data_IF_287380770730
#
_entry.id   IF_287380770730
#
_cell.length_a   1.000
_cell.length_b   1.000
_cell.length_c   1.000
_cell.angle_alpha   90.00
_cell.angle_beta   90.00
_cell.angle_gamma   90.00
#
_symmetry.space_group_name_H-M   'P 1'
#
loop_
_entity.id
_entity.type
_entity.pdbx_description
1 polymer ?
#
# COMPACT_ATOMS: atom_id res chain seq x y z
N UNK A 1 -3.47 -9.11 -27.06
CA UNK A 1 -4.48 -7.81 -27.57
C UNK A 1 -3.71 -7.03 -25.75
N UNK A 2 -3.23 -5.77 -26.13
CA UNK A 2 -2.61 -4.99 -25.02
C UNK A 2 -3.82 -4.25 -24.68
N UNK A 3 -4.28 -4.12 -23.34
CA UNK A 3 -5.40 -3.41 -22.73
C UNK A 3 -4.87 -1.86 -23.01
N UNK A 4 -6.02 -1.44 -23.84
CA UNK A 4 -6.39 -0.74 -24.03
C UNK A 4 -6.48 0.79 -22.94
N UNK A 5 -5.33 1.58 -22.47
CA UNK A 5 -5.86 2.57 -21.79
C UNK A 5 -6.37 3.55 -22.42
N UNK A 6 -7.58 4.05 -21.64
CA UNK A 6 -8.19 5.25 -21.85
C UNK A 6 -8.10 5.95 -20.69
N UNK A 7 -7.47 7.42 -21.27
CA UNK A 7 -7.57 8.09 -19.51
C UNK A 7 -7.69 9.60 -20.56
N UNK A 8 -8.49 10.64 -19.59
CA UNK A 8 -8.97 11.75 -20.27
C UNK A 8 -7.85 12.77 -18.89
N UNK A 9 -7.28 13.29 -20.05
CA UNK A 9 -6.06 13.93 -19.09
C UNK A 9 -6.84 15.53 -19.92
N UNK A 10 -7.23 15.98 -18.99
CA UNK A 10 -7.55 17.27 -19.22
C UNK A 10 -6.98 18.32 -18.41
N UNK A 11 -6.48 19.41 -19.05
CA UNK A 11 -5.54 20.58 -18.07
C UNK A 11 -4.90 20.44 -16.88
N UNK A 12 -5.12 20.46 -15.51
CA UNK A 12 -4.34 20.37 -13.92
C UNK A 12 -3.43 19.18 -13.94
N UNK A 13 -3.76 17.89 -14.65
CA UNK A 13 -2.66 16.82 -14.88
C UNK A 13 -1.67 16.72 -15.35
N UNK A 14 -1.78 17.26 -16.69
CA UNK A 14 -1.10 17.91 -18.06
C UNK A 14 0.02 18.75 -17.44
N UNK A 15 -0.14 19.97 -16.73
CA UNK A 15 0.45 21.06 -15.99
C UNK A 15 1.53 20.41 -14.91
N UNK A 16 0.94 18.90 -14.30
CA UNK A 16 1.41 18.14 -13.28
C UNK A 16 2.31 17.36 -13.91
N UNK A 17 1.98 16.63 -14.47
CA UNK A 17 3.25 15.66 -15.81
C UNK A 17 4.04 16.84 -15.95
N UNK A 18 4.03 18.03 -16.91
CA UNK A 18 5.30 18.42 -17.19
C UNK A 18 6.21 18.79 -16.36
N UNK A 19 5.42 19.45 -15.01
CA UNK A 19 6.02 19.90 -13.86
C UNK A 19 7.08 19.00 -13.21
N UNK A 20 6.68 17.67 -13.22
CA UNK A 20 7.35 16.27 -12.86
C UNK A 20 8.64 16.18 -13.47
N UNK A 21 8.15 16.01 -15.78
CA UNK A 21 9.36 15.75 -16.43
C UNK A 21 10.14 16.90 -16.33
N UNK A 22 9.90 18.39 -16.46
CA UNK A 22 11.14 19.30 -16.12
C UNK A 22 11.72 19.12 -15.40
N UNK A 23 11.52 18.92 -14.07
CA UNK A 23 11.95 18.64 -12.51
C UNK A 23 12.34 17.22 -12.08
N UNK A 24 12.78 16.26 -13.24
CA UNK A 24 12.96 14.80 -13.38
C UNK A 24 14.56 14.73 -12.48
N UNK A 25 15.57 15.46 -12.52
CA UNK A 25 17.19 15.48 -12.29
C UNK A 25 16.67 16.20 -10.79
N UNK A 26 15.83 17.04 -10.58
CA UNK A 26 15.73 17.79 -9.17
C UNK A 26 15.42 16.44 -8.43
N UNK A 27 14.11 16.00 -8.38
CA UNK A 27 13.85 15.13 -8.24
C UNK A 27 14.12 13.55 -7.42
N UNK A 28 14.88 13.44 -8.52
CA UNK A 28 15.38 11.96 -8.38
C UNK A 28 16.82 12.57 -7.61
N UNK A 29 17.49 13.65 -7.64
CA UNK A 29 18.31 14.14 -6.33
C UNK A 29 18.02 14.22 -4.99
N UNK A 30 16.60 14.77 -5.19
CA UNK A 30 15.70 15.11 -3.60
C UNK A 30 15.52 13.65 -2.62
N UNK A 31 14.91 12.56 -3.52
CA UNK A 31 14.96 11.54 -3.06
C UNK A 31 16.41 10.63 -2.38
N UNK A 32 17.19 10.54 -3.59
CA UNK A 32 18.43 10.37 -2.74
C UNK A 32 19.04 11.29 -1.94
N UNK A 33 18.82 12.37 -1.69
CA UNK A 33 19.25 12.74 -0.47
C UNK A 33 18.05 12.18 0.80
N UNK A 34 16.80 12.04 0.68
CA UNK A 34 15.85 11.79 1.72
C UNK A 34 15.94 10.37 2.27
N UNK A 35 16.75 9.49 1.21
CA UNK A 35 16.77 8.03 1.60
C UNK A 35 18.28 7.97 2.32
N UNK A 36 19.19 8.67 2.21
CA UNK A 36 20.30 9.33 3.39
C UNK A 36 19.91 8.92 4.80
N UNK A 37 18.98 9.98 4.75
CA UNK A 37 18.15 10.40 5.91
C UNK A 37 17.28 9.62 6.73
N UNK A 38 16.38 8.78 6.00
CA UNK A 38 15.01 8.10 5.93
C UNK A 38 15.17 5.89 5.36
N UNK A 39 15.33 5.44 6.17
CA UNK A 39 15.34 3.96 5.70
C UNK A 39 14.03 3.98 5.17
N UNK A 40 14.22 3.35 3.95
CA UNK A 40 12.76 2.77 3.42
C UNK A 40 12.04 1.50 3.98
N UNK A 41 10.84 1.44 4.21
CA UNK A 41 10.33 -0.57 4.28
C UNK A 41 11.16 -1.34 3.47
N UNK A 42 11.32 -2.55 3.65
CA UNK A 42 11.97 -3.76 3.02
C UNK A 42 11.04 -3.80 1.56
N UNK A 43 9.71 -3.56 1.76
CA UNK A 43 9.01 -3.84 0.65
C UNK A 43 7.61 -3.05 0.97
N UNK A 44 6.98 -2.79 -0.22
CA UNK A 44 5.44 -1.75 -0.17
C UNK A 44 4.98 -1.50 -1.64
N UNK A 45 3.50 -1.92 -1.22
CA UNK A 45 2.41 -1.14 -2.59
C UNK A 45 1.95 -0.30 -2.20
N UNK A 46 1.58 0.73 -3.19
CA UNK A 46 0.99 1.60 -2.95
C UNK A 46 -0.48 1.96 -4.11
N UNK A 47 -1.39 2.14 -3.86
CA UNK A 47 -2.74 1.88 -4.43
C UNK A 47 -2.52 3.63 -5.16
N UNK A 48 -2.91 4.08 -5.95
CA UNK A 48 -2.95 5.44 -6.46
C UNK A 48 -4.39 5.71 -7.46
N UNK A 49 -4.71 6.66 -7.15
CA UNK A 49 -5.65 7.20 -8.20
C UNK A 49 -5.85 8.51 -8.54
N UNK A 50 -5.91 8.27 -10.40
CA UNK A 50 -5.44 9.27 -11.21
C UNK A 50 -6.91 9.62 -11.68
N UNK A 51 -7.69 10.71 -11.23
CA UNK A 51 -8.80 11.41 -11.08
C UNK A 51 -8.69 13.11 -12.78
N UNK A 52 -7.47 13.06 -13.77
CA UNK A 52 -6.71 13.81 -14.91
C UNK A 52 -7.34 15.28 -14.10
N UNK A 53 -7.11 15.57 -12.69
CA UNK A 53 -6.84 16.90 -12.21
C UNK A 53 -5.71 16.54 -10.98
N UNK A 54 -5.77 15.30 -10.56
CA UNK A 54 -4.94 14.72 -9.30
C UNK A 54 -4.97 13.33 -9.60
N UNK A 55 -3.75 13.27 -8.82
CA UNK A 55 -2.52 11.59 -8.95
C UNK A 55 -2.39 11.78 -7.57
N UNK A 56 -3.21 10.90 -6.84
CA UNK A 56 -2.55 10.81 -5.11
C UNK A 56 -2.76 9.46 -4.48
N UNK A 57 -1.87 8.99 -3.60
CA UNK A 57 -1.99 7.90 -3.15
C UNK A 57 -3.65 7.67 -2.26
N UNK A 58 -4.12 6.87 -2.25
CA UNK A 58 -5.30 6.20 -1.52
C UNK A 58 -5.01 5.08 -0.45
N UNK A 59 -4.47 4.18 -0.57
CA UNK A 59 -3.36 3.21 0.02
C UNK A 59 -2.01 2.71 0.32
N UNK A 60 -1.64 2.44 1.71
CA UNK A 60 -0.02 2.31 1.40
C UNK A 60 0.28 0.96 2.21
N UNK A 61 0.29 -0.40 1.35
CA UNK A 61 0.09 -1.22 2.10
C UNK A 61 1.72 -1.86 2.50
N UNK A 62 2.19 -1.90 3.49
CA UNK A 62 3.51 -2.48 4.35
C UNK A 62 3.34 -4.21 3.88
N UNK A 63 2.92 -4.66 3.74
CA UNK A 63 2.98 -6.07 3.32
C UNK A 63 2.13 -6.42 2.10
N UNK A 64 2.64 -5.87 1.39
CA UNK A 64 1.81 -6.35 -0.47
C UNK A 64 1.60 -7.85 -1.01
N UNK A 65 0.50 -8.28 -0.77
CA UNK A 65 -0.09 -9.79 -0.98
C UNK A 65 -0.07 -10.00 -2.85
N UNK A 66 0.51 -9.45 -3.49
CA UNK A 66 -0.13 -9.25 -4.95
C UNK A 66 1.39 -9.11 -6.13
N UNK A 67 2.02 -9.76 -5.25
CA UNK A 67 3.66 -10.22 -6.44
C UNK A 67 3.15 -10.71 -7.80
N UNK A 68 2.19 -12.12 -7.28
CA UNK A 68 2.17 -12.81 -8.81
C UNK A 68 1.80 -11.72 -10.18
N UNK A 69 1.09 -10.74 -9.41
CA UNK A 69 0.70 -9.99 -10.54
C UNK A 69 1.12 -8.87 -11.15
N UNK A 70 2.50 -9.28 -10.58
CA UNK A 70 3.63 -8.44 -11.22
C UNK A 70 3.91 -9.29 -13.08
N UNK A 71 4.29 -8.50 -14.09
CA UNK A 71 4.87 -8.75 -15.12
C UNK A 71 6.08 -9.64 -15.34
N UNK A 72 5.95 -10.81 -15.81
CA UNK A 72 7.52 -11.61 -15.62
C UNK A 72 8.61 -11.09 -16.08
N UNK A 73 8.42 -9.80 -16.81
CA UNK A 73 9.50 -8.86 -17.45
C UNK A 73 10.09 -8.26 -16.50
N UNK A 74 9.33 -8.19 -14.92
CA UNK A 74 9.60 -7.02 -14.17
C UNK A 74 10.17 -7.56 -13.10
N UNK A 75 10.72 -9.15 -12.81
CA UNK A 75 11.32 -9.95 -11.82
C UNK A 75 12.60 -9.85 -11.45
N UNK A 76 13.61 -9.85 -12.97
CA UNK A 76 14.84 -9.28 -12.98
C UNK A 76 15.24 -7.68 -11.64
N UNK A 77 14.35 -6.76 -12.08
CA UNK A 77 14.54 -6.01 -11.53
C UNK A 77 13.78 -5.61 -9.53
N UNK A 78 13.07 -6.50 -9.66
CA UNK A 78 12.36 -7.04 -8.58
C UNK A 78 13.31 -7.67 -7.12
N UNK A 79 14.04 -8.69 -8.45
CA UNK A 79 15.66 -9.30 -8.10
C UNK A 79 16.73 -8.54 -7.33
N UNK A 80 16.82 -7.22 -8.38
CA UNK A 80 17.95 -6.69 -8.56
C UNK A 80 17.90 -6.06 -6.84
N UNK A 81 16.40 -5.30 -6.60
CA UNK A 81 16.07 -4.74 -5.53
C UNK A 81 16.18 -5.08 -4.07
N UNK A 82 15.62 -6.70 -4.49
CA UNK A 82 15.83 -6.97 -2.94
C UNK A 82 17.74 -7.77 -2.91
N UNK A 83 18.51 -7.91 -3.62
CA UNK A 83 19.44 -7.99 -3.57
C UNK A 83 19.79 -7.04 -2.56
N UNK A 84 19.72 -5.36 -3.19
CA UNK A 84 20.26 -4.12 -2.69
C UNK A 84 19.52 -4.05 -1.32
N UNK A 85 18.41 -4.38 -0.68
CA UNK A 85 18.14 -3.93 0.27
C UNK A 85 18.71 -5.44 0.86
N UNK A 86 18.77 -6.59 0.70
CA UNK A 86 19.41 -7.30 1.81
C UNK A 86 20.90 -7.33 1.78
N UNK A 87 21.44 -6.44 0.95
CA UNK A 87 23.01 -5.98 1.10
C UNK A 87 23.11 -4.82 2.66
N UNK A 88 21.87 -4.19 2.36
CA UNK A 88 21.95 -2.95 3.57
C UNK A 88 21.51 -3.86 4.74
N UNK A 89 20.64 -4.38 4.95
CA UNK A 89 20.06 -4.72 5.88
C UNK A 89 20.72 -5.95 6.84
N UNK A 90 21.33 -6.88 6.30
CA UNK A 90 22.00 -7.81 6.93
C UNK A 90 22.36 -8.66 5.17
N UNK A 91 23.99 -8.57 5.18
CA UNK A 91 24.59 -8.92 4.03
C UNK A 91 25.37 -10.16 4.13
N UNK A 92 25.58 -10.91 5.64
CA UNK A 92 25.61 -12.08 5.92
C UNK A 92 24.99 -12.87 5.68
N UNK A 93 23.45 -12.51 5.48
CA UNK A 93 22.00 -13.29 5.47
C UNK A 93 22.09 -14.65 4.30
N UNK A 94 22.20 -15.51 5.18
CA UNK A 94 22.10 -17.16 3.87
C UNK A 94 20.50 -17.38 4.16
N UNK A 95 19.71 -17.61 5.03
CA UNK A 95 18.66 -18.14 5.48
C UNK A 95 18.15 -16.69 5.66
N UNK A 96 16.56 -16.77 5.10
CA UNK A 96 15.12 -16.01 5.06
C UNK A 96 13.99 -16.71 5.80
N UNK A 97 13.26 -16.36 6.74
CA UNK A 97 11.51 -17.01 7.19
C UNK A 97 10.96 -16.27 6.60
N UNK A 98 10.43 -16.81 5.69
CA UNK A 98 9.21 -16.17 5.43
C UNK A 98 7.66 -16.34 6.28
N UNK A 99 7.22 -15.31 6.51
CA UNK A 99 5.85 -16.12 7.72
C UNK A 99 4.45 -14.92 6.93
N UNK A 100 3.92 -15.62 5.52
CA UNK A 100 2.41 -15.18 5.03
C UNK A 100 1.52 -15.16 6.13
N UNK A 101 0.11 -14.74 5.90
CA UNK A 101 -1.41 -14.67 6.11
C UNK A 101 -1.53 -16.38 6.91
N UNK A 102 -2.23 -16.10 7.82
CA UNK A 102 -2.73 -17.30 8.63
C UNK A 102 -3.46 -18.06 7.47
N UNK A 103 -4.20 -17.56 6.68
CA UNK A 103 -5.36 -18.24 5.66
C UNK A 103 -4.63 -19.12 4.29
N UNK A 104 -4.87 -20.46 4.44
CA UNK A 104 -4.40 -20.81 3.24
C UNK A 104 -5.11 -21.14 1.91
N UNK A 105 -6.36 -20.60 1.96
CA UNK A 105 -7.29 -21.33 1.55
C UNK A 105 -7.59 -20.05 0.19
N UNK A 106 -6.96 -18.89 0.13
CA UNK A 106 -6.87 -17.87 -1.10
C UNK A 106 -5.46 -18.67 -2.34
N UNK A 107 -6.04 -19.50 -3.21
CA UNK A 107 -4.85 -19.69 -3.90
C UNK A 107 -3.98 -18.53 -4.62
N UNK A 108 -5.09 -17.31 -4.84
CA UNK A 108 -3.96 -16.29 -5.28
C UNK A 108 -3.08 -15.69 -4.34
N UNK A 109 -3.49 -15.72 -2.84
CA UNK A 109 -2.25 -15.01 -2.04
C UNK A 109 -1.60 -16.00 -1.90
N UNK A 110 -1.68 -17.47 -1.85
CA UNK A 110 -0.70 -18.66 -2.09
C UNK A 110 0.21 -18.71 -3.40
N UNK A 111 -0.12 -18.12 -4.50
CA UNK A 111 0.53 -17.76 -5.98
C UNK A 111 1.36 -16.11 -5.55
N UNK A 112 1.12 -15.27 -4.67
CA UNK A 112 1.77 -14.39 -4.07
C UNK A 112 3.38 -14.93 -3.29
N UNK A 113 3.08 -16.01 -2.37
CA UNK A 113 3.89 -16.24 -1.44
C UNK A 113 5.13 -16.97 -2.63
N UNK A 114 4.15 -17.32 -3.57
CA UNK A 114 5.46 -18.21 -4.33
C UNK A 114 6.44 -17.41 -4.98
N UNK A 115 5.84 -16.44 -5.68
CA UNK A 115 6.29 -15.60 -5.98
C UNK A 115 7.48 -14.87 -5.06
N UNK A 116 6.93 -14.23 -3.82
CA UNK A 116 8.03 -13.54 -3.11
C UNK A 116 8.84 -14.50 -3.14
N UNK A 117 9.00 -16.13 -2.46
CA UNK A 117 9.94 -16.33 -2.13
C UNK A 117 10.51 -16.96 -3.07
N UNK A 118 10.25 -16.93 -4.76
CA UNK A 118 11.07 -16.92 -5.70
C UNK A 118 12.20 -15.83 -5.72
N UNK A 119 11.61 -14.38 -5.66
CA UNK A 119 12.17 -13.00 -6.19
C UNK A 119 13.28 -12.98 -4.85
N UNK A 120 13.27 -13.68 -3.86
CA UNK A 120 14.24 -13.52 -2.13
C UNK A 120 15.10 -15.14 -2.93
N UNK A 121 14.70 -16.26 -3.58
CA UNK A 121 15.77 -16.90 -3.72
C UNK A 121 16.60 -16.68 -4.65
N UNK A 122 15.89 -15.93 -5.86
CA UNK A 122 17.09 -15.01 -6.85
C UNK A 122 17.72 -14.00 -6.55
N UNK A 123 17.50 -13.77 -5.52
CA UNK A 123 18.45 -13.07 -4.51
C UNK A 123 18.94 -13.83 -4.01
N UNK A 124 19.17 -15.06 -3.98
CA UNK A 124 21.02 -15.52 -3.20
C UNK A 124 20.43 -16.31 -1.71
N UNK A 125 19.05 -15.82 -1.40
CA UNK A 125 18.46 -16.74 0.12
C UNK A 125 17.93 -18.01 -0.19
N UNK A 126 17.80 -18.75 1.25
CA UNK A 126 17.51 -19.48 1.08
C UNK A 126 16.02 -20.08 1.71
N UNK A 127 14.92 -19.34 1.53
CA UNK A 127 13.87 -19.20 1.87
C UNK A 127 13.19 -20.06 2.49
N UNK A 128 12.56 -20.03 3.64
CA UNK A 128 11.39 -21.56 3.86
C UNK A 128 10.41 -20.62 4.80
N UNK A 129 9.08 -21.41 4.84
CA UNK A 129 7.57 -20.71 5.39
C UNK A 129 7.85 -21.10 6.54
N UNK A 130 7.40 -20.08 7.84
CA UNK A 130 6.81 -20.45 8.70
C UNK A 130 4.95 -20.05 9.09
N UNK A 131 4.64 -20.96 9.33
CA UNK A 131 3.08 -20.92 9.58
C UNK A 131 2.85 -20.06 11.28
N UNK A 132 1.51 -18.86 11.73
CA UNK A 132 1.16 -18.49 12.36
C UNK A 132 0.25 -19.48 13.19
N UNK A 133 -0.09 -20.48 12.11
CA UNK A 133 -1.20 -21.35 12.46
C UNK A 133 -1.45 -22.68 13.59
N UNK A 134 -1.70 -22.49 14.29
CA UNK A 134 -1.54 -23.57 15.44
C UNK A 134 -2.09 -25.16 14.77
N UNK A 135 -2.78 -25.10 13.56
CA UNK A 135 -3.05 -26.31 12.79
C UNK A 135 -1.65 -26.81 12.17
N UNK A 136 -0.90 -25.48 11.92
CA UNK A 136 0.56 -26.57 11.05
C UNK A 136 1.36 -27.10 12.04
N UNK A 137 1.54 -28.23 12.50
CA UNK A 137 2.03 -29.35 13.76
C UNK A 137 3.53 -30.20 12.96
N UNK A 138 3.58 -30.08 11.06
CA UNK A 138 4.86 -30.69 10.96
C UNK A 138 4.59 -29.98 9.55
N UNK A 139 5.71 -30.18 8.50
CA UNK A 139 6.02 -29.07 7.01
C UNK A 139 4.67 -29.92 6.28
N UNK A 140 3.99 -28.74 5.69
CA UNK A 140 2.45 -29.20 4.90
C UNK A 140 2.85 -28.88 4.04
N UNK A 141 2.86 -29.37 2.76
CA UNK A 141 2.65 -29.33 1.45
C UNK A 141 1.60 -28.95 1.08
N UNK A 142 1.36 -27.69 -0.05
CA UNK A 142 0.02 -27.14 -0.67
C UNK A 142 0.63 -26.89 -2.37
N UNK A 143 -0.56 -27.75 -2.84
CA UNK A 143 -0.37 -27.38 -4.33
C UNK A 143 -1.30 -26.11 -4.74
N UNK A 144 -0.49 -25.56 -5.66
CA UNK A 144 -1.30 -24.51 -6.04
C UNK A 144 -1.12 -25.07 -7.36
N UNK A 145 -2.62 -23.88 -8.31
CA UNK A 145 -3.12 -24.22 -9.47
C UNK A 145 -1.84 -24.43 -10.60
N UNK A 146 -0.75 -23.82 -11.07
CA UNK A 146 0.31 -23.51 -11.56
C UNK A 146 1.29 -25.18 -11.67
N UNK A 147 1.27 -25.81 -10.57
CA UNK A 147 2.10 -26.99 -10.62
C UNK A 147 2.83 -27.00 -9.13
N UNK A 148 3.04 -26.07 -8.81
CA UNK A 148 4.42 -25.52 -8.05
C UNK A 148 3.83 -25.98 -6.69
N UNK A 149 4.32 -26.44 -5.47
CA UNK A 149 4.29 -27.16 -4.32
C UNK A 149 4.93 -25.74 -2.98
N UNK A 150 4.15 -25.37 -2.31
CA UNK A 150 4.73 -24.86 -1.11
C UNK A 150 5.03 -25.83 0.05
N UNK A 151 5.94 -25.34 0.94
CA UNK A 151 5.88 -25.82 2.17
C UNK A 151 5.68 -25.23 3.62
N UNK A 152 4.90 -25.02 4.05
CA UNK A 152 5.23 -24.46 5.33
C UNK A 152 4.94 -25.40 5.94
N UNK A 153 5.74 -24.21 7.42
CA UNK A 153 6.38 -25.28 8.82
C UNK A 153 5.81 -25.32 10.22
N UNK A 154 5.86 -25.82 11.10
CA UNK A 154 5.42 -25.11 12.06
C UNK A 154 6.32 -23.84 12.40
N UNK A 155 6.10 -22.92 13.35
CA UNK A 155 7.32 -21.96 14.00
C UNK A 155 7.64 -22.46 15.55
N UNK A 156 9.17 -22.57 15.40
CA UNK A 156 10.25 -22.17 16.56
C UNK A 156 10.89 -21.62 17.11
N UNK A 157 10.71 -21.18 18.40
CA UNK A 157 11.76 -20.48 19.46
C UNK A 157 12.86 -21.09 19.51
N UNK A 158 14.24 -20.52 18.74
CA UNK A 158 15.57 -21.16 18.56
C UNK A 158 16.12 -20.38 20.24
N UNK A 159 17.13 -21.09 20.37
CA UNK A 159 18.55 -20.62 21.21
C UNK A 159 18.38 -20.78 22.43
N UNK A 160 19.56 -20.80 23.44
CA UNK A 160 19.33 -21.22 24.68
C UNK A 160 18.20 -20.52 25.51
N UNK A 161 17.74 -18.87 25.31
CA UNK A 161 16.98 -17.87 25.61
C UNK A 161 15.91 -17.72 24.79
N UNK A 162 15.49 -18.51 23.76
CA UNK A 162 13.99 -18.38 22.93
C UNK A 162 13.81 -17.19 21.97
N UNK A 163 15.20 -16.09 21.91
CA UNK A 163 15.05 -15.11 21.61
C UNK A 163 15.39 -14.88 20.37
N UNK A 164 15.31 -16.02 19.04
CA UNK A 164 15.51 -16.35 17.88
C UNK A 164 14.05 -17.29 17.64
N UNK A 165 13.73 -17.46 16.33
CA UNK A 165 12.63 -17.53 15.45
C UNK A 165 13.01 -18.46 14.31
N UNK A 166 12.73 -18.85 14.25
CA UNK A 166 13.11 -20.59 12.82
C UNK A 166 12.13 -21.30 12.86
N UNK A 167 12.71 -22.46 12.02
CA UNK A 167 12.28 -23.82 11.65
C UNK A 167 13.21 -25.03 12.39
N UNK A 168 12.31 -25.91 12.62
CA UNK A 168 13.17 -27.62 12.44
C UNK A 168 14.73 -27.40 12.04
N UNK A 169 15.92 -27.45 12.64
CA UNK A 169 17.05 -27.30 11.73
C UNK A 169 17.43 -25.52 10.08
N UNK A 170 16.48 -24.70 10.81
CA UNK A 170 17.09 -23.60 9.92
C UNK A 170 16.86 -22.43 11.09
N UNK A 171 18.03 -21.80 11.44
CA UNK A 171 18.19 -20.58 11.82
C UNK A 171 18.13 -19.39 11.16
N UNK A 172 17.19 -18.86 10.69
CA UNK A 172 17.64 -17.29 9.80
C UNK A 172 17.97 -16.04 10.43
N UNK A 173 19.22 -15.28 9.52
CA UNK A 173 19.50 -13.90 9.93
C UNK A 173 17.89 -13.06 9.82
N UNK A 174 17.06 -13.47 9.10
CA UNK A 174 15.98 -11.85 9.08
C UNK A 174 14.62 -13.10 8.64
N UNK A 175 13.66 -12.31 9.26
CA UNK A 175 11.97 -12.75 9.48
C UNK A 175 11.38 -11.79 8.27
N UNK A 176 10.95 -12.10 7.32
CA UNK A 176 9.79 -10.98 6.26
C UNK A 176 8.26 -11.42 6.82
N UNK A 177 7.52 -10.55 7.14
CA UNK A 177 6.09 -10.63 7.18
C UNK A 177 5.98 -10.02 6.06
N UNK A 178 4.72 -11.36 5.77
CA UNK A 178 4.14 -11.13 4.61
C UNK A 178 2.10 -11.02 4.97
N UNK A 179 2.70 -10.80 6.77
CA UNK A 179 0.75 -11.08 6.87
C UNK A 179 1.29 -9.48 7.57
N UNK A 180 0.20 -9.24 7.90
CA UNK A 180 -0.12 -7.54 8.42
C UNK A 180 -0.67 -7.40 9.74
N UNK A 181 -0.50 -8.79 10.51
CA UNK A 181 -0.53 -8.83 12.00
C UNK A 181 -2.19 -7.88 12.39
N UNK A 182 -3.07 -7.67 11.50
CA UNK A 182 -4.32 -7.63 11.67
C UNK A 182 -4.85 -7.92 13.28
N UNK A 183 -4.79 -9.16 13.22
CA UNK A 183 -4.93 -9.64 14.21
C UNK A 183 -4.88 -9.67 15.88
N UNK A 184 -3.50 -8.41 15.81
CA UNK A 184 -2.54 -8.39 17.12
C UNK A 184 -1.14 -9.23 16.89
N UNK A 185 -0.06 -9.09 17.35
CA UNK A 185 0.81 -9.24 17.50
C UNK A 185 1.05 -10.64 18.24
N UNK A 186 0.98 -12.23 17.95
CA UNK A 186 1.25 -13.55 18.62
C UNK A 186 2.26 -13.71 19.57
N UNK A 187 2.19 -14.03 20.62
CA UNK A 187 3.21 -13.83 21.57
C UNK A 187 4.35 -15.33 20.93
N UNK A 188 4.50 -15.48 19.92
CA UNK A 188 6.04 -16.12 19.14
C UNK A 188 6.58 -15.11 18.29
N UNK A 189 6.30 -13.74 18.14
CA UNK A 189 6.87 -12.69 17.38
C UNK A 189 7.62 -11.83 18.40
N UNK A 190 7.16 -11.86 19.78
CA UNK A 190 7.20 -10.97 20.59
C UNK A 190 8.67 -10.97 20.75
N UNK A 191 9.93 -10.01 21.44
CA UNK A 191 10.69 -10.06 22.34
C UNK A 191 11.98 -11.16 21.66
N UNK A 192 12.07 -10.59 20.01
CA UNK A 192 13.06 -11.59 18.43
C UNK A 192 13.47 -10.30 18.81
N UNK A 193 15.49 -10.46 19.17
CA UNK A 193 16.01 -9.07 19.49
C UNK A 193 17.43 -9.79 18.21
N UNK A 194 17.16 -10.85 17.86
CA UNK A 194 18.79 -11.50 17.04
C UNK A 194 18.77 -11.12 15.97
N UNK A 195 17.27 -11.15 15.54
CA UNK A 195 17.16 -11.53 13.91
C UNK A 195 16.29 -9.88 13.57
N UNK A 196 16.10 -9.48 12.25
CA UNK A 196 16.01 -8.70 11.69
C UNK A 196 14.50 -8.88 11.54
N UNK A 197 13.38 -8.34 11.89
CA UNK A 197 11.52 -8.55 11.37
C UNK A 197 12.02 -7.50 10.64
N UNK A 198 11.19 -7.71 9.30
CA UNK A 198 11.06 -7.00 8.29
C UNK A 198 9.22 -7.11 7.51
N UNK A 199 8.78 -6.24 7.64
CA UNK A 199 8.66 -4.61 8.23
C UNK A 199 8.55 -5.11 9.90
N UNK A 200 9.50 -4.17 10.64
CA UNK A 200 9.20 -4.28 12.50
C UNK A 200 7.58 -4.78 12.85
N UNK A 201 7.93 -4.67 14.06
CA UNK A 201 6.42 -5.21 14.49
C UNK A 201 5.08 -3.74 14.61
N UNK A 202 5.68 -3.18 14.78
CA UNK A 202 5.38 -1.45 15.29
C UNK A 202 4.27 -1.42 13.76
N UNK A 203 5.35 -1.58 12.52
CA UNK A 203 4.18 -1.70 11.16
C UNK A 203 3.28 -2.57 11.06
N UNK A 204 3.08 -3.67 11.94
CA UNK A 204 1.25 -4.25 11.84
C UNK A 204 0.24 -3.37 12.03
N UNK A 205 -0.72 -4.07 11.79
CA UNK A 205 -1.98 -3.38 11.84
C UNK A 205 -2.75 -3.26 13.27
N UNK A 206 -2.17 -4.05 14.19
CA UNK A 206 -2.58 -3.97 15.71
C UNK A 206 -1.93 -2.71 16.32
N UNK A 207 -0.91 -2.19 15.21
CA UNK A 207 -0.26 -0.79 16.39
C UNK A 207 -0.30 0.55 15.66
N UNK A 208 0.08 0.34 13.85
CA UNK A 208 -0.20 1.61 12.97
C UNK A 208 -1.22 1.64 12.52
N UNK A 209 -1.29 3.22 12.62
CA UNK A 209 -2.37 4.22 12.10
C UNK A 209 -2.83 5.15 10.77
N UNK A 210 -3.57 4.60 10.38
CA UNK A 210 -3.25 5.29 8.82
C UNK A 210 -3.68 7.33 8.98
N UNK A 211 -3.86 7.70 10.34
CA UNK A 211 -3.72 8.76 10.75
C UNK A 211 -2.43 9.42 10.03
N UNK A 212 -1.61 8.82 11.26
CA UNK A 212 -0.17 8.95 11.38
C UNK A 212 0.14 8.80 9.83
N UNK A 213 0.24 7.77 8.76
CA UNK A 213 0.98 7.92 7.79
C UNK A 213 0.37 9.29 6.86
N UNK A 214 -1.07 9.48 7.16
CA UNK A 214 -1.29 10.61 5.91
C UNK A 214 -0.42 12.26 6.57
N UNK A 215 -0.73 11.95 8.26
CA UNK A 215 0.14 12.96 8.50
C UNK A 215 1.58 13.12 7.93
N UNK A 216 1.91 12.28 7.97
CA UNK A 216 4.04 12.05 7.65
C UNK A 216 3.73 12.54 6.04
N UNK A 217 2.32 11.80 5.41
CA UNK A 217 2.54 12.15 3.55
C UNK A 217 2.21 13.94 3.52
N UNK A 218 1.48 14.11 4.00
CA UNK A 218 1.34 15.69 4.45
C UNK A 218 2.42 16.62 4.83
N UNK A 219 3.69 15.65 5.09
CA UNK A 219 4.79 16.70 5.58
C UNK A 219 5.58 16.49 3.77
N UNK A 220 5.43 15.30 3.44
CA UNK A 220 6.48 15.02 2.41
C UNK A 220 5.67 15.98 1.20
N UNK A 221 4.47 15.68 0.54
CA UNK A 221 4.08 16.20 0.15
C UNK A 221 4.04 17.48 -0.15
N UNK A 222 4.04 18.49 1.13
CA UNK A 222 4.19 19.80 0.88
C UNK A 222 5.81 20.28 0.85
N UNK A 223 7.05 19.23 1.11
CA UNK A 223 8.21 19.67 0.85
C UNK A 223 8.46 19.21 -0.74
N UNK A 224 7.60 18.39 -1.09
CA UNK A 224 7.84 17.82 -2.65
C UNK A 224 7.21 19.13 -3.75
N UNK A 225 5.95 19.64 -3.21
CA UNK A 225 5.29 20.42 -3.83
C UNK A 225 6.19 22.01 -4.04
N UNK A 226 6.57 22.49 -2.73
CA UNK A 226 7.56 23.52 -2.52
C UNK A 226 8.91 23.07 -3.77
N UNK A 227 9.40 21.50 -3.95
CA UNK A 227 10.26 21.54 -4.64
C UNK A 227 10.25 21.80 -6.49
N UNK A 228 9.10 21.65 -6.86
CA UNK A 228 8.56 21.66 -7.92
C UNK A 228 7.53 22.25 -8.66
N UNK A 229 7.08 23.42 -7.84
CA UNK A 229 6.34 24.30 -7.88
C UNK A 229 4.97 24.33 -7.88
N UNK A 230 4.33 23.55 -7.54
CA UNK A 230 2.78 22.73 -7.74
C UNK A 230 2.45 23.29 -6.54
N UNK A 231 0.69 22.89 -6.38
CA UNK A 231 -0.57 23.04 -5.31
C UNK A 231 -0.42 21.46 -4.82
N UNK A 232 -0.05 21.33 -3.83
CA UNK A 232 -0.10 20.09 -2.96
C UNK A 232 -1.01 19.26 -2.61
N UNK A 233 -2.34 20.52 -2.89
CA UNK A 233 -3.57 19.25 -3.28
C UNK A 233 -3.30 18.61 -4.35
N UNK A 234 -2.75 18.88 -5.50
CA UNK A 234 -2.69 17.97 -6.61
C UNK A 234 -2.37 16.66 -6.67
N UNK A 235 -1.42 15.97 -5.53
CA UNK A 235 -0.39 15.15 -4.94
C UNK A 235 -1.00 14.41 -3.41
N UNK A 236 -1.94 15.17 -2.59
CA UNK A 236 -2.20 15.21 -1.58
C UNK A 236 -3.39 15.60 -1.32
N UNK A 237 -4.40 14.39 -1.21
CA UNK A 237 -6.00 14.26 -0.85
C UNK A 237 -5.97 14.83 0.99
N UNK A 238 -7.22 15.52 1.22
CA UNK A 238 -7.36 16.06 2.55
C UNK A 238 -7.89 15.41 3.31
N UNK A 239 -7.55 14.90 4.56
CA UNK A 239 -8.56 14.23 5.80
C UNK A 239 -8.52 14.60 6.83
N UNK A 240 -9.21 14.26 7.60
CA UNK A 240 -9.19 14.54 9.24
C UNK A 240 -9.33 12.97 9.73
N UNK A 241 -9.65 13.28 11.13
CA UNK A 241 -9.43 12.21 12.22
C UNK A 241 -10.17 12.16 12.59
N UNK A 242 -11.24 11.36 12.88
CA UNK A 242 -12.59 11.18 14.69
C UNK A 242 -12.21 9.92 15.46
N UNK A 243 -12.61 10.35 16.78
CA UNK A 243 -12.51 8.87 17.41
C UNK A 243 -13.67 9.00 18.35
N UNK A 244 -13.71 8.33 19.41
CA UNK A 244 -14.49 7.59 20.22
C UNK A 244 -16.11 7.35 19.53
N UNK A 245 -16.21 6.51 18.47
CA UNK A 245 -16.73 6.35 17.33
C UNK A 245 -17.63 4.85 17.99
N UNK A 246 -19.02 4.77 18.38
CA UNK A 246 -19.61 3.37 18.26
C UNK A 246 -20.51 3.25 17.09
N UNK A 247 -20.51 2.82 15.89
CA UNK A 247 -21.26 2.53 14.89
C UNK A 247 -22.95 1.79 15.26
N UNK A 248 -22.59 1.06 16.49
CA UNK A 248 -23.96 0.47 16.74
C UNK A 248 -24.95 0.97 17.74
N UNK A 249 -24.51 1.98 18.63
CA UNK A 249 -25.08 2.74 19.74
C UNK A 249 -25.09 4.03 18.90
N UNK A 250 -24.35 4.50 17.92
CA UNK A 250 -24.61 5.78 17.38
C UNK A 250 -23.86 6.63 18.13
N UNK A 251 -22.74 6.41 19.06
CA UNK A 251 -21.71 7.57 19.79
C UNK A 251 -21.04 8.17 18.76
N UNK A 252 -21.12 9.88 19.09
CA UNK A 252 -19.76 10.82 18.05
C UNK A 252 -20.64 10.59 16.40
N UNK A 253 -21.60 10.29 16.12
CA UNK A 253 -22.56 10.29 14.67
C UNK A 253 -22.18 11.74 14.19
N UNK A 254 -22.56 12.74 15.29
CA UNK A 254 -22.97 14.21 15.16
C UNK A 254 -21.20 14.84 14.85
N UNK A 255 -19.99 14.35 15.90
CA UNK A 255 -18.68 14.92 15.64
C UNK A 255 -18.31 14.38 14.00
N UNK A 256 -19.01 13.18 13.89
CA UNK A 256 -18.69 12.24 12.46
C UNK A 256 -19.04 12.53 11.10
N UNK A 257 -20.22 13.61 11.51
CA UNK A 257 -21.21 14.26 10.00
C UNK A 257 -20.24 15.57 9.98
N UNK A 258 -19.58 16.45 11.20
CA UNK A 258 -18.72 17.99 11.38
C UNK A 258 -17.81 17.94 10.54
N UNK A 259 -16.81 16.45 11.14
CA UNK A 259 -15.49 15.90 9.94
C UNK A 259 -15.81 15.81 8.70
N UNK A 260 -16.61 15.05 8.17
CA UNK A 260 -17.19 14.91 6.84
C UNK A 260 -17.65 16.27 6.22
N UNK A 261 -18.28 17.17 7.03
CA UNK A 261 -18.74 18.48 5.76
C UNK A 261 -17.39 19.52 6.11
N UNK A 262 -16.43 19.33 7.08
CA UNK A 262 -15.53 20.14 7.27
C UNK A 262 -14.49 19.81 5.90
N UNK A 263 -13.76 18.34 5.62
CA UNK A 263 -14.12 17.61 4.34
C UNK A 263 -14.05 18.31 2.87
N UNK A 264 -15.77 17.40 3.19
CA UNK A 264 -16.10 18.29 1.73
C UNK A 264 -16.07 19.53 1.17
N UNK A 265 -15.89 20.65 2.38
CA UNK A 265 -15.82 22.14 2.15
C UNK A 265 -14.87 22.12 1.71
N UNK A 266 -13.45 21.60 2.28
CA UNK A 266 -12.23 21.94 1.59
C UNK A 266 -12.03 21.13 0.45
N UNK A 267 -12.80 20.03 -0.26
CA UNK A 267 -12.55 19.53 -1.23
C UNK A 267 -13.44 20.66 -2.59
N UNK A 268 -14.61 20.91 -2.01
CA UNK A 268 -15.67 21.87 -2.94
C UNK A 268 -14.74 23.32 -3.16
N UNK A 269 -13.83 23.69 -2.37
CA UNK A 269 -13.26 24.86 -2.70
C UNK A 269 -12.08 24.64 -3.52
N UNK A 270 -11.57 23.62 -3.80
CA UNK A 270 -10.25 23.11 -4.70
C UNK A 270 -10.88 22.96 -6.15
N UNK A 271 -12.30 22.39 -6.44
CA UNK A 271 -12.76 22.02 -7.36
C UNK A 271 -13.34 23.03 -7.70
N UNK A 272 -14.00 24.21 -7.14
CA UNK A 272 -14.33 25.19 -7.76
C UNK A 272 -13.05 26.28 -8.37
N UNK A 273 -12.14 26.25 -7.61
CA UNK A 273 -10.80 26.80 -7.73
C UNK A 273 -10.05 26.31 -9.63
N UNK A 274 -10.37 24.89 -9.54
CA UNK A 274 -9.78 24.09 -10.68
C UNK A 274 -11.32 23.83 -11.90
N UNK A 275 -12.23 24.66 -11.91
CA UNK A 275 -13.12 24.19 -12.42
C UNK A 275 -13.65 22.86 -12.81
N UNK A 276 -13.60 22.13 -11.81
CA UNK A 276 -14.22 20.71 -11.98
C UNK A 276 -15.35 20.72 -11.51
N UNK A 277 -16.13 19.64 -11.91
CA UNK A 277 -17.33 19.59 -11.73
C UNK A 277 -18.20 18.11 -11.48
N UNK A 278 -17.42 17.38 -11.11
CA UNK A 278 -17.19 16.25 -10.54
C UNK A 278 -17.58 16.54 -9.22
N UNK A 279 -18.56 15.41 -8.47
CA UNK A 279 -19.31 15.81 -7.22
C UNK A 279 -18.19 15.33 -5.90
N UNK A 280 -17.84 16.25 -5.13
CA UNK A 280 -16.71 15.57 -4.06
C UNK A 280 -17.19 15.03 -3.22
N UNK A 281 -16.40 14.06 -2.71
CA UNK A 281 -16.95 13.00 -1.85
C UNK A 281 -15.64 13.01 -0.79
N UNK A 282 -16.25 11.90 0.33
CA UNK A 282 -15.09 11.52 1.02
C UNK A 282 -15.16 10.38 1.17
N UNK A 283 -14.38 9.23 1.88
CA UNK A 283 -13.73 8.06 1.92
C UNK A 283 -13.67 7.82 3.78
N UNK A 284 -14.35 7.44 4.57
CA UNK A 284 -14.71 6.54 5.89
C UNK A 284 -13.95 5.49 6.04
N UNK A 285 -12.94 5.59 6.38
CA UNK A 285 -12.19 3.85 6.97
C UNK A 285 -11.71 4.25 8.30
N UNK A 286 -11.84 2.83 8.66
CA UNK A 286 -11.67 2.86 9.94
C UNK A 286 -9.90 2.92 10.17
N UNK A 287 -9.06 3.61 11.38
CA UNK A 287 -7.50 4.21 11.46
C UNK A 287 -7.01 2.59 11.53
N UNK A 288 -7.38 1.87 11.84
CA UNK A 288 -6.25 0.73 12.35
C UNK A 288 -7.20 -0.46 11.55
N UNK A 289 -6.28 -0.87 10.49
CA UNK A 289 -6.47 -2.33 9.65
C UNK A 289 -7.77 -1.47 9.05
N UNK A 290 -8.32 -2.53 7.46
CA UNK A 290 -9.61 -2.40 6.74
C UNK A 290 -9.69 -3.68 5.58
N UNK A 291 -8.30 -3.82 4.89
CA UNK A 291 -8.28 -5.18 4.05
C UNK A 291 -9.95 -4.99 3.29
N UNK A 292 -10.44 -3.95 2.90
CA UNK A 292 -11.42 -3.80 2.13
C UNK A 292 -12.99 -3.60 2.96
N UNK A 293 -12.51 -3.92 4.10
CA UNK A 293 -14.43 -3.47 5.43
C UNK A 293 -14.11 -2.52 6.12
N UNK A 294 -14.83 -1.84 6.86
CA UNK A 294 -14.80 -0.86 7.18
C UNK A 294 -14.89 0.79 6.49
N UNK A 295 -15.17 0.68 5.38
CA UNK A 295 -15.15 1.38 4.17
C UNK A 295 -16.52 1.80 3.65
N UNK A 296 -16.84 2.93 4.10
CA UNK A 296 -17.83 3.70 3.15
C UNK A 296 -17.52 4.79 2.15
N UNK A 297 -18.13 5.44 1.55
CA UNK A 297 -18.48 6.80 0.48
C UNK A 297 -19.15 6.88 0.83
N UNK A 298 -19.03 8.68 1.01
CA UNK A 298 -20.05 9.83 1.45
C UNK A 298 -19.73 11.28 0.58
N UNK A 299 -20.77 11.82 0.24
CA UNK A 299 -21.39 12.67 -0.73
C UNK A 299 -21.97 13.74 0.50
N UNK A 300 -22.67 13.34 1.04
CA UNK A 300 -23.96 14.23 2.15
C UNK A 300 -23.27 14.28 3.15
N UNK A 301 -23.18 15.09 4.50
CA UNK A 301 -23.04 14.73 5.73
C UNK A 301 -24.11 14.15 6.48
N UNK A 302 -25.23 14.01 5.63
CA UNK A 302 -26.45 13.60 6.23
C UNK A 302 -26.85 12.00 5.98
N UNK A 303 -25.66 11.56 5.44
CA UNK A 303 -25.94 9.99 5.06
C UNK A 303 -25.51 9.40 6.22
N UNK A 304 -23.98 10.38 7.22
CA UNK A 304 -24.14 9.60 8.58
C UNK A 304 -25.11 9.64 9.57
N UNK A 305 -26.45 10.06 9.73
CA UNK A 305 -27.28 10.24 10.29
C UNK A 305 -28.16 8.78 9.47
N UNK A 306 -28.15 8.98 8.50
CA UNK A 306 -29.26 7.96 7.79
C UNK A 306 -28.92 6.28 7.98
N UNK A 307 -27.48 6.47 8.02
CA UNK A 307 -26.82 4.70 8.45
C UNK A 307 -27.78 3.40 8.20
N UNK A 308 -27.86 2.72 7.63
CA UNK A 308 -28.87 1.53 7.90
C UNK A 308 -28.18 0.70 8.57
N UNK A 309 -28.93 -0.66 9.24
CA UNK A 309 -28.64 -1.78 9.89
C UNK A 309 -27.11 -2.33 9.20
N UNK A 310 -26.84 -2.49 7.70
CA UNK A 310 -26.05 -3.32 7.26
C UNK A 310 -24.76 -2.44 6.81
N UNK A 311 -24.51 -0.92 6.72
CA UNK A 311 -23.65 -0.07 6.71
C UNK A 311 -23.16 -0.01 7.87
N UNK A 312 -23.57 -0.04 9.01
CA UNK A 312 -23.43 0.20 10.54
C UNK A 312 -22.49 -1.13 10.91
N UNK A 313 -23.18 -2.25 10.53
CA UNK A 313 -22.47 -3.53 10.14
C UNK A 313 -20.89 -3.94 10.10
N UNK A 314 -21.23 -2.82 8.65
CA UNK A 314 -19.86 -2.65 7.74
C UNK A 314 -19.04 -2.05 8.24
N UNK A 315 -19.10 -0.36 9.42
CA UNK A 315 -18.55 0.01 9.89
C UNK A 315 -17.78 0.00 11.02
N UNK A 316 -18.85 -0.73 12.03
CA UNK A 316 -18.51 -1.14 13.18
C UNK A 316 -16.97 -2.41 13.14
N UNK A 317 -17.23 -3.24 11.95
CA UNK A 317 -15.61 -4.10 12.68
C UNK A 317 -14.55 -4.32 11.14
N UNK A 318 -13.33 -4.37 11.50
CA UNK A 318 -12.83 -4.76 10.54
C UNK A 318 -12.23 -6.49 10.80
N UNK A 319 -11.02 -6.64 10.35
CA UNK A 319 -10.34 -7.96 9.78
C UNK A 319 -10.64 -8.60 11.35
N UNK A 320 -10.74 -10.11 11.41
CA UNK A 320 -10.98 -10.63 12.66
C UNK A 320 -11.77 -10.19 13.73
N UNK A 321 -13.01 -9.22 13.42
CA UNK A 321 -14.01 -8.91 14.27
C UNK A 321 -13.73 -8.27 15.26
N UNK A 322 -12.65 -6.78 14.97
CA UNK A 322 -12.03 -5.92 16.33
C UNK A 322 -13.02 -4.89 16.06
N UNK A 323 -13.65 -3.95 17.06
CA UNK A 323 -14.30 -3.11 17.04
C UNK A 323 -13.37 -1.39 16.85
N UNK A 324 -14.11 -0.80 15.95
CA UNK A 324 -14.06 0.30 15.20
C UNK A 324 -14.42 1.43 16.44
N UNK A 325 -13.42 2.07 16.63
CA UNK A 325 -13.39 3.19 17.73
C UNK A 325 -12.89 4.53 17.17
N UNK A 326 -11.85 4.53 16.30
CA UNK A 326 -11.22 5.25 15.36
C UNK A 326 -11.56 5.42 14.08
N UNK A 327 -11.55 6.94 13.13
CA UNK A 327 -11.96 6.46 11.85
C UNK A 327 -10.90 7.83 11.17
N UNK A 328 -10.89 7.32 9.80
CA UNK A 328 -10.41 8.65 9.22
C UNK A 328 -11.72 9.04 8.06
N UNK A 329 -11.58 10.53 7.87
CA UNK A 329 -12.30 11.26 6.24
C UNK A 329 -11.47 11.37 5.74
N UNK A 330 -11.26 11.06 4.61
CA UNK A 330 -10.47 10.57 3.58
C UNK A 330 -10.64 11.76 2.36
N UNK A 331 -10.48 12.27 1.42
CA UNK A 331 -10.98 13.05 0.23
C UNK A 331 -10.95 11.50 -0.33
N UNK A 332 -12.23 11.88 -1.12
CA UNK A 332 -12.22 10.89 -2.24
C UNK A 332 -11.72 11.43 -3.90
N UNK A 333 -11.07 10.40 -3.92
CA UNK A 333 -10.16 10.52 -5.10
C UNK A 333 -10.65 10.11 -6.27
N UNK A 334 -10.81 10.74 -7.86
CA UNK A 334 -11.97 10.06 -8.34
C UNK A 334 -10.99 9.26 -9.42
N UNK A 335 -11.70 7.83 -10.12
CA UNK A 335 -10.18 7.25 -11.14
C UNK A 335 -11.13 7.22 -12.43
N UNK A 336 -10.26 8.26 -13.58
CA UNK A 336 -10.49 7.82 -14.82
C UNK A 336 -10.15 7.38 -15.60
N UNK A 337 -8.83 6.00 -14.77
CA UNK A 337 -8.40 5.22 -15.90
C UNK A 337 -9.55 4.14 -16.29
N UNK A 338 -8.99 3.76 -17.29
CA UNK A 338 -10.19 2.38 -18.00
C UNK A 338 -9.58 1.30 -18.49
N UNK A 339 -9.25 0.19 -18.07
CA UNK A 339 -8.57 -0.65 -18.89
C UNK A 339 -9.76 -1.80 -19.68
N UNK A 340 -10.29 -2.15 -21.15
CA UNK A 340 -10.89 -2.20 -22.04
C UNK A 340 -12.67 -1.68 -21.16
N UNK A 341 -12.84 -0.10 -21.24
CA UNK A 341 -13.87 0.12 -20.62
C UNK A 341 -14.25 0.40 -19.13
N UNK A 342 -13.20 -1.10 -18.59
CA UNK A 342 -13.55 -1.03 -17.57
C UNK A 342 -12.63 -0.39 -16.35
N UNK A 343 -13.53 0.39 -14.92
CA UNK A 343 -12.67 1.12 -14.24
C UNK A 343 -11.23 0.74 -13.77
N UNK A 344 -10.39 1.02 -13.83
CA UNK A 344 -8.94 0.68 -13.05
C UNK A 344 -8.39 1.74 -12.45
N UNK A 345 -7.38 1.37 -11.33
CA UNK A 345 -6.72 2.05 -10.78
C UNK A 345 -5.09 1.51 -10.45
N UNK A 346 -4.09 1.74 -10.42
CA UNK A 346 -2.30 1.61 -10.72
C UNK A 346 -2.22 1.16 -9.27
N UNK A 347 -1.73 -0.08 -9.00
CA UNK A 347 -1.27 -0.08 -7.64
C UNK A 347 0.20 -0.22 -8.27
N UNK A 348 1.43 0.43 -7.51
CA UNK A 348 2.52 0.39 -7.84
C UNK A 348 2.92 -0.61 -6.77
N UNK A 349 4.32 -1.21 -6.81
CA UNK A 349 5.59 -1.98 -6.01
C UNK A 349 6.32 -1.53 -5.92
N UNK A 350 7.16 -1.89 -4.50
CA UNK A 350 8.73 -1.28 -4.33
C UNK A 350 9.12 -2.09 -3.45
N UNK A 351 10.32 -2.29 -3.39
CA UNK A 351 11.13 -3.19 -2.62
C UNK A 351 12.01 -2.09 -2.72
N UNK A 352 12.59 -2.10 -1.50
CA UNK A 352 13.46 -0.84 -0.50
C UNK A 352 13.08 0.21 -1.53
N UNK A 353 14.07 1.11 -1.69
CA UNK A 353 13.53 2.63 -2.71
C UNK A 353 13.23 2.44 -4.00
N UNK A 354 13.00 1.07 -4.23
CA UNK A 354 13.08 1.13 -6.08
C UNK A 354 11.47 0.44 -6.60
N UNK A 355 11.27 1.65 -7.67
CA UNK A 355 9.77 0.47 -8.01
C UNK A 355 10.06 -0.42 -9.00
N UNK A 356 9.22 -1.48 -8.42
CA UNK A 356 9.66 -2.88 -9.06
C UNK A 356 9.07 -3.24 -10.44
N UNK A 357 7.72 -2.40 -10.46
CA UNK A 357 6.53 -2.78 -11.20
C UNK A 357 5.34 -1.90 -10.49
N UNK A 358 4.33 -2.99 -11.27
CA UNK A 358 2.99 -2.85 -10.65
C UNK A 358 1.40 -3.27 -11.53
N UNK A 359 0.48 -3.01 -11.45
CA UNK A 359 -0.48 -3.91 -12.18
C UNK A 359 -1.91 -2.88 -11.73
N UNK A 360 -2.70 -2.72 -12.94
CA UNK A 360 -4.16 -2.18 -12.72
C UNK A 360 -5.17 -3.11 -11.55
N UNK A 361 -5.18 -2.75 -10.58
CA UNK A 361 -6.91 -3.49 -10.06
C UNK A 361 -7.89 -2.49 -11.39
N UNK A 362 -8.69 -3.91 -11.90
CA UNK A 362 -9.75 -3.43 -12.49
C UNK A 362 -10.82 -3.80 -12.66
N UNK A 363 -12.23 -3.44 -12.15
CA UNK A 363 -13.63 -3.46 -11.91
C UNK A 363 -14.67 -2.95 -13.37
N UNK A 364 -15.24 -4.05 -13.19
CA UNK A 364 -16.46 -4.21 -13.97
C UNK A 364 -17.79 -3.98 -13.69
N UNK A 365 -18.03 -3.82 -12.69
CA UNK A 365 -19.31 -3.58 -11.78
C UNK A 365 -19.21 -2.55 -10.73
N UNK A 366 -17.94 -1.55 -10.84
CA UNK A 366 -17.89 -0.57 -10.45
C UNK A 366 -17.98 0.83 -10.79
N UNK A 367 -18.10 2.45 -10.16
CA UNK A 367 -17.94 3.52 -10.82
C UNK A 367 -16.83 3.98 -10.12
N UNK A 368 -16.27 5.36 -10.96
CA UNK A 368 -15.12 6.21 -10.28
C UNK A 368 -14.91 6.52 -9.36
N UNK A 369 -15.90 6.71 -8.35
CA UNK A 369 -16.14 7.27 -7.05
C UNK A 369 -16.17 6.23 -6.00
N UNK A 370 -15.96 4.43 -6.70
CA UNK A 370 -16.38 3.40 -5.75
C UNK A 370 -14.98 2.92 -5.53
N UNK A 371 -14.95 1.71 -4.42
CA UNK A 371 -13.74 1.40 -4.17
C UNK A 371 -13.77 0.07 -5.16
N UNK A 372 -12.51 -0.09 -5.90
CA UNK A 372 -12.46 -1.18 -6.85
C UNK A 372 -11.98 -2.29 -6.07
N UNK A 373 -11.47 -2.22 -4.95
CA UNK A 373 -10.54 -3.31 -4.05
C UNK A 373 -11.73 -4.07 -3.38
N UNK A 374 -12.98 -4.20 -4.30
CA UNK A 374 -14.21 -5.46 -3.82
C UNK A 374 -14.14 -6.86 -4.54
N UNK A 375 -15.08 -7.57 -4.18
CA UNK A 375 -15.45 -8.82 -5.11
C UNK A 375 -15.66 -8.46 -6.12
N UNK A 376 -15.20 -9.47 -7.15
CA UNK A 376 -15.06 -8.82 -8.65
C UNK A 376 -13.98 -8.13 -9.25
N UNK A 377 -13.22 -7.41 -8.71
CA UNK A 377 -11.85 -7.02 -9.20
C UNK A 377 -11.21 -8.33 -9.78
N UNK A 378 -10.76 -7.79 -10.89
CA UNK A 378 -9.47 -8.92 -11.77
C UNK A 378 -8.18 -7.68 -11.74
N UNK A 379 -7.02 -8.32 -11.95
CA UNK A 379 -6.25 -7.33 -12.10
C UNK A 379 -5.57 -7.72 -13.75
N UNK A 380 -4.40 -6.38 -13.76
CA UNK A 380 -3.92 -6.56 -15.53
C UNK A 380 -2.13 -6.28 -15.36
N UNK A 381 -1.76 -6.74 -15.62
CA UNK A 381 -0.23 -6.46 -15.40
C UNK A 381 -0.02 -4.79 -15.85
N UNK A 382 0.33 -4.13 -15.27
CA UNK A 382 1.38 -2.49 -16.33
C UNK A 382 2.52 -2.71 -16.01
N UNK A 383 2.94 -3.73 -17.03
CA UNK A 383 4.03 -4.64 -17.47
C UNK A 383 4.95 -2.77 -18.46
N UNK A 384 6.45 -2.96 -18.21
CA UNK A 384 7.44 -1.64 -19.16
C UNK A 384 7.15 -1.67 -19.90
N UNK A 385 6.49 -0.87 -20.66
CA UNK A 385 7.03 -0.13 -22.19
C UNK A 385 8.26 -0.87 -22.43
N UNK A 386 8.33 -1.29 -23.73
CA UNK A 386 9.46 -1.75 -24.45
C UNK A 386 10.68 -0.71 -24.11
N UNK A 387 10.41 0.42 -24.03
CA UNK A 387 10.95 2.04 -23.86
C UNK A 387 10.64 2.12 -22.38
N UNK A 388 10.70 1.71 -21.35
CA UNK A 388 10.41 2.01 -20.27
C UNK A 388 11.23 3.70 -19.12
N UNK A 389 11.60 4.19 -20.30
CA UNK A 389 12.33 5.23 -20.13
C UNK A 389 11.39 6.62 -20.03
N UNK A 390 11.18 7.87 -19.30
CA UNK A 390 10.16 8.76 -18.94
C UNK A 390 11.11 9.73 -20.36
N UNK A 391 10.47 10.36 -21.26
CA UNK A 391 10.71 11.06 -22.28
C UNK A 391 10.10 12.24 -22.05
N UNK A 392 10.99 13.43 -21.88
CA UNK A 392 10.54 14.73 -21.57
C UNK A 392 10.30 15.82 -22.69
N UNK A 393 10.25 15.07 -23.90
CA UNK A 393 10.12 15.57 -24.70
C UNK A 393 9.03 14.95 -25.62
N UNK A 394 8.30 13.82 -25.18
CA UNK A 394 7.30 13.68 -25.33
C UNK A 394 6.12 14.49 -25.44
N UNK A 395 5.15 14.47 -25.74
CA UNK A 395 3.66 15.43 -25.88
C UNK A 395 2.84 15.04 -23.84
N UNK A 396 2.56 15.74 -23.93
CA UNK A 396 2.27 15.35 -22.08
C UNK A 396 1.16 14.34 -22.60
N UNK A 397 0.76 13.36 -21.43
CA UNK A 397 -0.36 12.61 -21.60
C UNK A 397 -0.16 11.56 -22.37
N UNK A 398 0.39 11.59 -24.04
CA UNK A 398 0.49 10.66 -25.11
C UNK A 398 1.69 9.44 -24.45
N UNK A 399 2.70 9.57 -23.78
CA UNK A 399 4.05 8.57 -23.41
C UNK A 399 3.33 7.95 -22.31
N UNK A 400 3.19 6.47 -22.44
CA UNK A 400 2.88 5.53 -21.48
C UNK A 400 4.25 5.47 -20.09
N UNK A 401 5.33 5.41 -20.66
CA UNK A 401 6.56 5.56 -19.67
C UNK A 401 6.33 7.30 -18.98
N UNK A 402 6.10 7.92 -19.14
CA UNK A 402 5.40 9.24 -18.69
C UNK A 402 4.77 9.45 -17.35
N UNK A 403 4.18 8.09 -18.10
CA UNK A 403 2.76 7.88 -17.06
C UNK A 403 3.59 7.18 -15.78
N UNK A 404 3.78 6.21 -16.13
CA UNK A 404 4.48 5.18 -15.15
C UNK A 404 5.60 6.44 -14.28
N UNK A 405 6.46 6.96 -14.99
CA UNK A 405 7.36 7.61 -13.87
C UNK A 405 6.63 7.90 -12.80
N UNK A 406 5.38 9.22 -13.31
CA UNK A 406 4.63 9.95 -12.66
C UNK A 406 4.01 8.76 -11.21
N UNK A 407 3.67 7.86 -11.42
CA UNK A 407 3.36 6.70 -10.39
C UNK A 407 4.34 6.16 -9.69
N UNK A 408 5.60 6.21 -10.26
CA UNK A 408 6.74 5.93 -9.40
C UNK A 408 6.98 7.11 -8.42
N UNK A 409 6.97 8.30 -9.04
CA UNK A 409 6.95 9.32 -8.21
C UNK A 409 6.29 9.28 -6.95
N UNK A 410 4.90 9.63 -7.34
CA UNK A 410 4.11 9.75 -6.34
C UNK A 410 3.73 8.52 -5.26
N UNK A 411 3.79 7.41 -6.13
CA UNK A 411 4.24 6.12 -4.84
C UNK A 411 5.65 6.05 -4.47
N UNK A 412 6.83 6.93 -4.49
CA UNK A 412 7.89 6.98 -3.59
C UNK A 412 7.53 7.99 -2.53
N UNK A 413 7.07 8.86 -3.00
CA UNK A 413 6.33 10.32 -1.89
C UNK A 413 5.63 9.25 -0.69
N UNK A 414 4.51 8.13 -0.85
CA UNK A 414 4.38 7.45 -0.31
C UNK A 414 5.33 6.53 0.85
N UNK A 415 5.83 5.92 0.09
CA UNK A 415 7.04 4.92 0.70
C UNK A 415 8.17 6.17 1.59
N UNK A 416 8.25 7.37 1.45
CA UNK A 416 8.91 8.41 2.06
C UNK A 416 7.97 8.52 3.08
N UNK A 417 6.64 8.90 3.32
CA UNK A 417 6.17 9.05 4.56
C UNK A 417 5.80 7.90 5.34
N UNK A 418 5.38 6.45 5.01
CA UNK A 418 5.85 5.19 5.43
C UNK A 418 7.19 5.55 6.05
N UNK A 419 8.66 5.79 5.51
CA UNK A 419 9.42 5.88 6.40
C UNK A 419 9.52 6.88 7.64
N UNK A 420 9.12 7.84 7.33
CA UNK A 420 8.63 8.44 8.69
C UNK A 420 8.22 8.39 9.37
N UNK A 421 6.87 7.67 8.87
CA UNK A 421 5.89 7.02 10.14
C UNK A 421 6.18 6.05 11.22
N UNK A 422 7.18 4.98 10.34
CA UNK A 422 7.76 4.21 11.04
C UNK A 422 8.52 4.76 12.18
N UNK A 423 9.79 5.66 11.60
CA UNK A 423 10.53 6.14 12.56
C UNK A 423 10.53 6.63 13.63
N UNK A 424 8.86 7.38 13.42
CA UNK A 424 7.96 8.50 14.31
C UNK A 424 7.28 7.45 15.70
N UNK A 425 6.70 6.24 14.98
CA UNK A 425 6.85 5.26 15.83
C UNK A 425 7.08 4.16 16.40
N UNK A 426 8.51 4.33 16.29
CA UNK A 426 9.71 3.33 17.05
C UNK A 426 9.33 3.07 18.10
N UNK A 427 8.88 1.99 18.84
CA UNK A 427 9.44 1.90 20.47
C UNK A 427 10.58 1.80 20.55
N UNK A 428 11.34 2.01 20.04
CA UNK A 428 12.68 2.11 20.69
C UNK A 428 13.60 3.14 20.05
N UNK A 429 13.46 4.05 19.54
CA UNK A 429 13.77 5.31 18.97
C UNK A 429 15.58 5.14 18.98
N UNK A 430 16.42 4.71 17.92
CA UNK A 430 17.63 5.22 18.11
C UNK A 430 17.62 6.79 18.18
N UNK A 431 18.36 6.54 19.63
CA UNK A 431 18.43 8.47 19.83
C UNK A 431 19.65 8.95 19.14
#
# INVERSE_FOLDING_TARGET
MVPHLITALNGPLLELEKKILDATPSIERWFRLEWQEHTPPFYCSVDLRNAGFKLAPVDTNLFPGGFNNLAPEMLPLAVQAAMAAIEKICPDAKNLLLIPERHTRNMFYLQNVARLSLIMRQAGLNVRLGSLSEDITEPTPIELPDGQTLVVEPLARLGARGRRLGLKDFDPCSILLNNDLSAGIPPILENINEQYLLPPLHAGWSTRRKSSHFSAYDEVAKKFAKLIDIDPWMVNPYFAKCGGIDFHERIGEEALADAVEGVLKKIAKKYREYGIKETPYVVVKADAGTYGMGIMTIKDPSEIKGLNRKERNKMSVVKEGLEVNDVIIQEGVHTFEKVNEAVAEPVVYMIDRYVVGGFYRVHTGRGNDENLNAPGAHFVPLAFAPNGIPDSHAKPGAAVPNRFYMYGVVARLALLAASLELEKTDPNPIL
#
